data_IF_103140600484
#
_entry.id   IF_103140600484
#
_cell.length_a   1.000
_cell.length_b   1.000
_cell.length_c   1.000
_cell.angle_alpha   90.00
_cell.angle_beta   90.00
_cell.angle_gamma   90.00
#
_symmetry.space_group_name_H-M   'P 1'
#
loop_
_entity.id
_entity.type
_entity.pdbx_description
1 polymer ?
#
# COMPACT_ATOMS: atom_id res chain seq x y z
N UNK A 1 -5.05 13.43 12.10
CA UNK A 1 -5.65 13.27 11.28
C UNK A 1 -5.49 12.18 10.01
N UNK A 2 -5.89 11.16 9.85
CA UNK A 2 -5.19 9.90 9.45
C UNK A 2 -5.31 10.71 7.65
N UNK A 3 -4.43 10.51 7.15
CA UNK A 3 -4.08 10.47 5.67
C UNK A 3 -4.57 10.06 4.53
N UNK A 4 -5.47 9.15 5.14
CA UNK A 4 -6.20 7.72 4.61
C UNK A 4 -7.69 8.03 4.10
N UNK A 5 -8.06 9.39 4.88
CA UNK A 5 -9.44 9.71 4.88
C UNK A 5 -10.06 10.53 3.22
N UNK A 6 -8.80 11.08 3.12
CA UNK A 6 -8.91 12.10 1.84
C UNK A 6 -9.05 11.45 0.51
N UNK A 7 -10.56 11.03 0.51
CA UNK A 7 -10.76 10.46 -0.69
C UNK A 7 -10.73 11.29 -2.04
N UNK A 8 -10.53 12.74 -2.23
CA UNK A 8 -10.24 13.40 -3.25
C UNK A 8 -9.05 13.74 -3.20
N UNK A 9 -8.20 13.87 -2.21
CA UNK A 9 -6.55 13.47 -2.56
C UNK A 9 -6.01 12.08 -3.04
N UNK A 10 -6.24 10.95 -2.51
CA UNK A 10 -5.96 9.88 -3.05
C UNK A 10 -6.41 9.73 -4.73
N UNK A 11 -7.43 10.09 -4.96
CA UNK A 11 -8.30 10.23 -6.46
C UNK A 11 -7.47 11.44 -7.33
N UNK A 12 -6.54 12.02 -6.80
CA UNK A 12 -5.67 13.18 -7.20
C UNK A 12 -4.16 12.53 -7.34
N UNK A 13 -4.24 12.38 -6.48
CA UNK A 13 -2.39 11.16 -6.46
C UNK A 13 -2.87 10.27 -7.06
N UNK A 14 -3.69 9.38 -6.93
CA UNK A 14 -3.57 8.12 -7.93
C UNK A 14 -3.60 8.33 -9.83
N UNK A 15 -4.04 9.87 -9.42
CA UNK A 15 -4.30 10.32 -11.32
C UNK A 15 -2.67 10.81 -11.65
N UNK A 16 -2.15 11.61 -10.53
CA UNK A 16 -0.94 12.65 -11.10
C UNK A 16 0.24 11.86 -11.09
N UNK A 17 0.41 11.15 -10.18
CA UNK A 17 1.86 10.07 -9.47
C UNK A 17 1.30 8.57 -9.58
N UNK A 18 2.16 8.27 -11.12
CA UNK A 18 2.70 6.79 -11.11
C UNK A 18 2.94 6.03 -10.16
N UNK A 19 3.60 6.38 -9.59
CA UNK A 19 3.90 5.20 -8.51
C UNK A 19 3.19 5.24 -7.51
N UNK A 20 2.13 6.10 -6.86
CA UNK A 20 1.26 5.78 -6.35
C UNK A 20 0.22 4.34 -6.65
N UNK A 21 -0.09 4.83 -7.89
CA UNK A 21 -0.64 3.78 -8.90
C UNK A 21 -0.01 2.36 -9.14
N UNK A 22 1.49 2.41 -8.76
CA UNK A 22 2.32 1.31 -8.96
C UNK A 22 1.89 0.42 -7.64
N UNK A 23 2.38 1.30 -6.56
CA UNK A 23 2.16 0.68 -5.21
C UNK A 23 0.87 -0.10 -4.96
N UNK A 24 -0.27 1.15 -5.05
CA UNK A 24 -1.39 0.08 -4.91
C UNK A 24 -1.76 -0.84 -5.63
N UNK A 25 -1.33 -1.14 -6.95
CA UNK A 25 -1.74 -2.49 -7.38
C UNK A 25 -0.80 -3.33 -6.99
N UNK A 26 0.52 -3.51 -6.40
CA UNK A 26 1.42 -4.31 -5.94
C UNK A 26 1.01 -4.45 -4.31
N UNK A 27 0.10 -3.30 -3.67
CA UNK A 27 -0.35 -3.93 -2.56
C UNK A 27 -1.28 -4.66 -2.38
N UNK A 28 -2.88 -4.61 -3.42
CA UNK A 28 -3.53 -5.23 -3.83
C UNK A 28 -3.48 -6.68 -4.28
N UNK A 29 -2.39 -6.67 -5.08
CA UNK A 29 -1.57 -8.02 -5.38
C UNK A 29 -1.04 -8.85 -4.16
N UNK A 30 -0.40 -8.29 -3.46
CA UNK A 30 0.34 -8.99 -1.98
C UNK A 30 -0.93 -9.22 -1.25
N UNK A 31 -2.22 -8.59 -1.13
CA UNK A 31 -2.87 -8.89 -0.02
C UNK A 31 -3.93 -10.21 -0.72
N UNK A 32 -4.49 -10.05 -2.04
CA UNK A 32 -4.90 -11.02 -2.88
C UNK A 32 -4.18 -12.70 -2.67
N UNK A 33 -2.78 -12.22 -2.62
CA UNK A 33 -1.90 -13.58 -2.31
C UNK A 33 -1.56 -14.02 -1.19
N UNK A 34 -1.88 -12.64 -0.31
CA UNK A 34 -1.93 -13.25 1.84
C UNK A 34 -3.04 -13.65 1.64
N UNK A 35 -4.45 -13.41 1.33
CA UNK A 35 -5.70 -13.98 1.34
C UNK A 35 -5.41 -15.53 0.88
N UNK A 36 -5.46 -15.87 -0.50
CA UNK A 36 -4.88 -17.47 -0.76
C UNK A 36 -4.31 -17.79 0.10
N UNK A 37 -2.70 -17.43 0.64
CA UNK A 37 -2.26 -18.34 1.70
C UNK A 37 -2.95 -17.95 3.02
N UNK A 38 -4.11 -17.67 3.20
CA UNK A 38 -4.83 -17.38 4.71
C UNK A 38 -6.08 -18.47 4.52
N UNK A 39 -5.76 -19.81 5.63
CA UNK A 39 -6.42 -20.76 5.44
C UNK A 39 -6.31 -22.04 4.67
N UNK A 40 -4.81 -22.21 4.19
CA UNK A 40 -4.31 -23.65 3.75
C UNK A 40 -2.88 -23.41 4.95
N UNK A 41 -2.59 -25.22 4.69
CA UNK A 41 -1.57 -25.34 5.69
C UNK A 41 0.00 -25.14 4.78
N UNK A 42 0.35 -24.17 5.31
CA UNK A 42 1.82 -23.21 4.55
C UNK A 42 3.05 -24.39 5.12
N UNK A 43 3.64 -24.67 4.10
CA UNK A 43 4.68 -24.87 4.62
C UNK A 43 5.70 -24.14 5.66
N UNK A 44 6.87 -24.53 6.28
CA UNK A 44 7.62 -23.26 6.52
C UNK A 44 8.76 -22.59 5.59
N UNK A 45 8.41 -23.00 4.58
CA UNK A 45 9.04 -22.16 3.22
C UNK A 45 8.11 -20.63 3.04
N UNK A 46 6.63 -21.24 2.94
CA UNK A 46 5.10 -20.34 2.43
C UNK A 46 5.54 -19.83 3.59
N UNK A 47 5.25 -19.87 4.82
CA UNK A 47 5.17 -19.20 5.89
C UNK A 47 6.27 -17.91 6.17
N UNK A 48 7.51 -18.49 5.41
CA UNK A 48 8.47 -17.13 5.51
C UNK A 48 8.15 -16.38 4.38
N UNK A 49 7.59 -16.74 3.65
CA UNK A 49 6.90 -15.90 2.32
C UNK A 49 5.77 -15.25 2.76
N UNK A 50 4.97 -15.81 3.28
CA UNK A 50 4.05 -14.83 4.22
C UNK A 50 4.18 -13.57 4.70
N UNK A 51 5.41 -13.96 5.68
CA UNK A 51 5.87 -13.14 6.75
C UNK A 51 6.60 -11.70 5.97
N UNK A 52 7.44 -11.91 4.46
CA UNK A 52 7.76 -11.27 3.55
C UNK A 52 6.86 -10.28 3.05
N UNK A 53 5.71 -11.24 2.44
CA UNK A 53 4.77 -10.14 1.53
C UNK A 53 4.02 -9.33 2.97
N UNK A 54 4.27 -9.99 4.18
CA UNK A 54 3.33 -8.95 5.20
C UNK A 54 3.83 -7.82 5.32
N UNK A 55 5.21 -8.14 5.18
CA UNK A 55 6.27 -6.81 5.60
C UNK A 55 6.73 -5.62 4.50
N UNK A 56 6.51 -6.11 3.33
CA UNK A 56 6.57 -6.00 1.83
C UNK A 56 5.31 -5.09 1.67
N UNK A 57 4.26 -5.51 2.39
CA UNK A 57 2.77 -4.83 2.08
C UNK A 57 2.47 -3.15 3.20
N UNK A 58 3.16 -3.73 4.62
CA UNK A 58 3.60 -2.89 5.50
C UNK A 58 4.35 -1.65 5.02
N UNK A 59 5.76 -1.91 4.04
CA UNK A 59 6.35 -0.85 3.18
C UNK A 59 5.81 -0.42 2.22
N UNK A 60 4.99 -1.16 1.76
CA UNK A 60 4.17 -0.06 0.59
C UNK A 60 2.86 0.91 1.13
N UNK A 61 1.71 0.14 1.85
CA UNK A 61 1.56 0.93 2.68
C UNK A 61 1.99 2.18 3.37
N UNK A 62 3.07 2.34 4.32
CA UNK A 62 4.06 2.98 4.62
C UNK A 62 4.27 4.10 3.18
N UNK A 63 4.81 3.71 2.37
CA UNK A 63 5.24 4.47 1.05
C UNK A 63 4.36 5.28 0.99
N UNK A 64 3.17 4.57 0.47
CA UNK A 64 1.78 5.30 0.11
C UNK A 64 1.11 6.57 0.75
N UNK A 65 1.50 6.17 2.26
CA UNK A 65 0.89 7.17 3.20
C UNK A 65 1.76 8.37 2.90
N UNK A 66 3.71 8.15 2.93
CA UNK A 66 4.08 9.12 2.80
C UNK A 66 4.09 10.25 1.53
N UNK A 67 3.50 9.15 0.61
CA UNK A 67 3.37 9.95 -1.15
C UNK A 67 2.06 10.71 -1.01
N UNK A 68 1.14 10.47 0.06
CA UNK A 68 -0.31 11.08 0.31
C UNK A 68 0.09 12.52 0.88
N UNK A 69 1.36 12.56 2.04
CA UNK A 69 1.90 13.45 3.44
C UNK A 69 2.35 14.58 2.40
N UNK A 70 3.60 13.89 1.55
CA UNK A 70 4.39 14.92 0.46
C UNK A 70 2.92 15.78 -0.37
N UNK A 71 2.13 15.40 -0.84
CA UNK A 71 1.18 16.23 -1.33
C UNK A 71 0.38 16.60 -0.68
N UNK A 72 -0.28 16.22 0.34
CA UNK A 72 -0.97 17.27 1.55
C UNK A 72 -0.07 18.41 1.96
N UNK A 73 0.88 18.23 2.02
CA UNK A 73 2.20 19.53 2.31
C UNK A 73 2.31 20.14 1.23
N UNK A 74 2.30 19.71 -0.19
CA UNK A 74 2.30 20.70 -0.91
C UNK A 74 1.12 22.05 -1.25
N UNK A 75 -0.02 20.74 -1.14
CA UNK A 75 -1.29 21.85 -1.17
C UNK A 75 -1.44 22.43 0.17
N UNK A 76 -0.76 22.20 0.83
CA UNK A 76 -1.39 23.71 2.46
C UNK A 76 -0.33 24.41 2.00
N UNK A 77 1.11 24.43 1.46
CA UNK A 77 1.70 25.37 1.45
C UNK A 77 1.69 26.29 0.23
N UNK A 78 0.66 26.42 -0.98
CA UNK A 78 0.30 26.98 -1.81
C UNK A 78 -0.92 27.84 -1.69
#
# INVERSE_FOLDING_TARGET
MDVNDNAELIDYVRSVNNEYRRIEKIHHKLDEDLKKMDGRYLTPDEEMLKKNMQKDKLIKKDRMTQILRDYMEKIKTQ
#
